data_IF_672606693760
#
_entry.id   IF_672606693760
#
_cell.length_a   1.000
_cell.length_b   1.000
_cell.length_c   1.000
_cell.angle_alpha   90.00
_cell.angle_beta   90.00
_cell.angle_gamma   90.00
#
_symmetry.space_group_name_H-M   'P 1'
#
loop_
_entity.id
_entity.type
_entity.pdbx_description
1 polymer ?
#
# COMPACT_ATOMS: atom_id res chain seq x y z
N UNK A 1 -23.18 12.55 5.90
CA UNK A 1 -23.73 12.32 4.78
C UNK A 1 -22.98 10.89 4.70
N UNK A 2 -23.59 9.98 4.04
CA UNK A 2 -22.96 8.38 3.61
C UNK A 2 -23.12 8.12 2.17
N UNK A 3 -21.97 7.67 1.54
CA UNK A 3 -21.33 7.49 0.13
C UNK A 3 -21.16 6.18 0.60
N UNK A 4 -21.96 5.14 -0.69
CA UNK A 4 -21.42 4.03 -0.82
C UNK A 4 -20.95 3.32 -2.32
N UNK A 5 -19.72 3.13 -2.69
CA UNK A 5 -18.66 2.81 -3.56
C UNK A 5 -18.54 1.74 -3.90
N UNK A 6 -19.05 1.19 -5.03
CA UNK A 6 -18.56 -0.60 -5.35
C UNK A 6 -17.69 -0.31 -6.95
N UNK A 7 -16.40 -1.05 -6.72
CA UNK A 7 -15.59 -1.20 -7.82
C UNK A 7 -15.29 -1.99 -8.09
N UNK A 8 -14.58 -2.33 -9.62
CA UNK A 8 -14.17 -3.52 -9.71
C UNK A 8 -12.56 -3.04 -10.69
N UNK A 9 -11.25 -3.87 -9.83
CA UNK A 9 -9.95 -3.48 -10.06
C UNK A 9 -9.27 -5.07 -10.48
N UNK A 10 -8.38 -4.58 -11.09
CA UNK A 10 -6.90 -6.17 -11.67
C UNK A 10 -5.99 -5.56 -10.67
N UNK A 11 -5.83 -6.12 -9.48
CA UNK A 11 -4.85 -5.57 -8.30
C UNK A 11 -4.21 -6.51 -7.75
N UNK A 12 -3.31 -5.82 -6.50
CA UNK A 12 -3.18 -6.57 -5.54
C UNK A 12 -3.36 -5.85 -3.97
N UNK A 13 -3.11 -6.06 -2.80
CA UNK A 13 -3.51 -5.85 -1.70
C UNK A 13 -2.40 -6.01 -0.86
N UNK A 14 -1.70 -5.02 -0.09
CA UNK A 14 -0.66 -4.63 0.70
C UNK A 14 -0.76 -3.92 1.88
N UNK A 15 0.16 -4.07 2.92
CA UNK A 15 -0.26 -3.71 4.01
C UNK A 15 0.16 -2.32 4.32
N UNK A 16 -1.43 -1.44 4.89
CA UNK A 16 -1.08 -0.28 4.09
C UNK A 16 0.01 0.49 4.85
N UNK A 17 0.66 0.33 6.46
CA UNK A 17 1.88 0.86 6.86
C UNK A 17 3.45 0.64 5.70
N UNK A 18 3.17 -0.04 4.97
CA UNK A 18 4.46 -0.92 4.25
C UNK A 18 4.18 0.59 2.62
N UNK A 19 3.30 0.04 2.71
CA UNK A 19 2.93 1.79 1.50
C UNK A 19 3.03 2.62 2.08
N UNK A 20 2.74 3.38 2.94
CA UNK A 20 2.21 4.74 3.92
C UNK A 20 4.11 4.94 4.05
N UNK A 21 5.14 3.70 4.36
CA UNK A 21 6.62 4.39 4.53
C UNK A 21 7.45 4.58 3.12
N UNK A 22 6.53 3.71 1.98
CA UNK A 22 7.16 3.99 0.57
C UNK A 22 6.59 5.45 0.24
N UNK A 23 5.48 5.83 0.69
CA UNK A 23 5.01 7.04 0.08
C UNK A 23 6.08 8.47 0.62
N UNK A 24 6.15 8.28 1.73
CA UNK A 24 6.72 8.74 2.27
C UNK A 24 8.37 9.28 2.40
N UNK A 25 8.95 7.95 1.73
CA UNK A 25 10.43 8.01 1.37
C UNK A 25 10.08 8.19 -0.05
N UNK A 26 9.13 8.37 -0.60
CA UNK A 26 9.40 8.41 -2.45
C UNK A 26 10.20 9.53 -2.67
N UNK A 27 9.96 11.02 -2.50
CA UNK A 27 10.64 12.05 -2.54
C UNK A 27 11.90 12.28 -2.98
N UNK A 28 12.85 11.34 -1.38
CA UNK A 28 13.84 11.39 -1.29
C UNK A 28 14.38 10.08 -2.59
N UNK A 29 13.76 9.36 -2.65
CA UNK A 29 14.32 7.47 -3.51
C UNK A 29 14.48 8.21 -4.91
N UNK A 30 13.85 8.92 -5.54
CA UNK A 30 13.83 9.54 -6.89
C UNK A 30 15.18 10.20 -7.49
N UNK A 31 16.13 10.44 -6.53
CA UNK A 31 16.86 11.01 -7.19
C UNK A 31 17.86 9.25 -7.15
N UNK A 32 18.49 8.97 -5.83
CA UNK A 32 18.86 7.60 -6.37
C UNK A 32 18.49 6.81 -7.11
N UNK A 33 17.30 6.54 -7.35
CA UNK A 33 16.79 5.88 -7.91
C UNK A 33 16.78 6.35 -9.49
N UNK A 34 17.30 7.54 -9.62
CA UNK A 34 17.67 7.93 -11.63
C UNK A 34 18.85 7.60 -11.89
N UNK A 35 20.11 8.22 -10.15
CA UNK A 35 21.21 7.77 -10.42
C UNK A 35 22.04 6.03 -10.83
N UNK A 36 21.10 5.31 -9.67
CA UNK A 36 21.16 3.92 -9.73
C UNK A 36 20.94 3.42 -11.73
N UNK A 37 19.64 3.91 -11.85
CA UNK A 37 19.97 3.41 -13.55
C UNK A 37 20.25 4.11 -14.37
N UNK A 38 20.58 5.09 -14.31
CA UNK A 38 22.15 5.57 -15.12
C UNK A 38 22.96 4.67 -14.53
N UNK A 39 23.62 4.63 -14.15
CA UNK A 39 25.01 3.76 -13.78
C UNK A 39 24.66 2.43 -14.81
N UNK A 40 23.21 1.81 -14.23
CA UNK A 40 23.27 0.30 -14.81
C UNK A 40 23.13 0.24 -15.69
N UNK A 41 22.90 1.91 -17.13
CA UNK A 41 22.22 1.73 -18.44
C UNK A 41 23.59 1.91 -18.82
N UNK A 42 24.75 2.76 -18.69
CA UNK A 42 25.78 2.93 -19.10
C UNK A 42 26.87 2.05 -18.77
N UNK A 43 26.87 1.03 -17.64
CA UNK A 43 27.55 0.02 -17.16
C UNK A 43 27.02 -1.45 -18.82
N UNK A 44 26.00 -1.58 -19.30
CA UNK A 44 25.17 -2.63 -20.03
C UNK A 44 25.79 -2.03 -21.23
N UNK A 45 26.24 -0.66 -21.42
CA UNK A 45 26.47 -0.02 -22.73
C UNK A 45 27.54 0.26 -23.01
N UNK A 46 28.94 -0.30 -21.80
CA UNK A 46 30.04 -0.52 -21.83
C UNK A 46 30.72 1.24 -21.76
N UNK A 47 29.69 2.14 -21.62
CA UNK A 47 29.86 3.74 -21.50
C UNK A 47 30.07 4.12 -19.95
N UNK A 48 30.04 3.57 -18.79
CA UNK A 48 30.05 3.89 -17.43
C UNK A 48 31.70 4.12 -17.36
N UNK A 49 32.03 5.54 -17.68
CA UNK A 49 33.83 5.84 -17.52
C UNK A 49 33.50 6.66 -16.83
N UNK A 50 34.36 6.55 -15.35
CA UNK A 50 34.69 7.33 -14.13
C UNK A 50 36.26 8.09 -14.24
N UNK A 51 36.30 9.21 -14.86
CA UNK A 51 37.77 9.88 -14.78
C UNK A 51 38.05 10.07 -13.12
N UNK A 52 39.60 9.67 -12.96
CA UNK A 52 40.17 10.02 -12.02
C UNK A 52 40.98 11.16 -12.63
N UNK A 53 41.24 12.07 -11.33
CA UNK A 53 42.67 13.35 -11.60
C UNK A 53 43.90 12.58 -11.71
N UNK A 54 44.35 11.31 -11.60
CA UNK A 54 45.50 11.01 -12.29
C UNK A 54 45.54 10.08 -13.31
N UNK A 55 44.57 9.53 -13.86
CA UNK A 55 43.97 8.55 -15.36
C UNK A 55 44.02 7.38 -15.08
N UNK A 56 43.83 6.70 -14.11
CA UNK A 56 43.91 5.62 -13.52
C UNK A 56 42.45 5.02 -13.83
N UNK A 57 42.32 4.01 -13.92
CA UNK A 57 40.44 3.51 -14.29
C UNK A 57 40.07 3.54 -12.74
N UNK A 58 38.87 4.03 -12.86
CA UNK A 58 38.07 4.19 -11.19
C UNK A 58 37.56 2.48 -11.05
N UNK A 59 38.08 2.21 -10.20
CA UNK A 59 37.03 0.50 -9.37
C UNK A 59 35.85 0.95 -9.32
N UNK A 60 34.90 2.01 -9.45
CA UNK A 60 33.73 2.14 -9.64
C UNK A 60 33.18 1.45 -11.00
N UNK A 61 33.81 1.78 -12.27
CA UNK A 61 33.62 1.32 -13.59
C UNK A 61 33.18 -0.53 -13.25
N UNK A 62 34.50 -1.52 -12.30
CA UNK A 62 34.47 -2.24 -12.53
C UNK A 62 33.36 -3.26 -11.71
N UNK A 63 32.20 -2.48 -10.61
CA UNK A 63 30.97 -2.85 -9.89
C UNK A 63 30.66 -3.94 -10.58
N UNK A 64 30.17 -5.10 -10.41
CA UNK A 64 29.39 -5.93 -11.04
C UNK A 64 28.03 -5.83 -10.43
N UNK A 65 26.71 -6.06 -11.29
CA UNK A 65 25.13 -5.62 -11.45
C UNK A 65 24.81 -6.20 -10.08
N UNK A 66 24.79 -6.72 -9.34
CA UNK A 66 24.75 -7.70 -8.12
C UNK A 66 24.80 -6.69 -7.10
N UNK A 67 26.12 -5.65 -7.13
CA UNK A 67 26.90 -5.02 -6.15
C UNK A 67 25.79 -3.49 -6.19
N UNK A 68 25.49 -2.77 -7.54
CA UNK A 68 24.61 -2.24 -7.15
C UNK A 68 23.27 -2.37 -7.20
N UNK A 69 22.74 -3.58 -7.26
CA UNK A 69 21.75 -4.13 -6.96
C UNK A 69 21.70 -4.28 -5.02
N UNK A 70 22.46 -4.49 -5.04
CA UNK A 70 22.40 -4.48 -2.85
C UNK A 70 22.38 -2.92 -2.73
N UNK A 71 23.56 -2.06 -3.63
CA UNK A 71 23.21 -0.64 -2.70
C UNK A 71 22.31 -0.47 -3.32
N UNK A 72 20.94 -0.37 -4.33
CA UNK A 72 20.19 0.19 -4.19
C UNK A 72 18.97 -0.22 -3.33
N UNK A 73 18.99 -1.98 -3.09
CA UNK A 73 18.68 -2.42 -1.82
C UNK A 73 18.64 -1.79 -0.80
N UNK A 74 19.44 -1.66 -0.03
CA UNK A 74 19.98 -0.87 1.11
C UNK A 74 19.78 0.39 1.03
N UNK A 75 19.58 1.11 0.08
CA UNK A 75 19.34 3.04 -0.34
C UNK A 75 17.55 2.54 0.43
N UNK A 76 16.93 1.74 -0.50
CA UNK A 76 15.66 2.06 -0.37
C UNK A 76 15.47 1.24 1.49
N UNK A 77 15.79 0.65 2.06
CA UNK A 77 16.14 0.13 3.40
C UNK A 77 16.21 1.16 4.53
N UNK A 78 17.03 2.18 4.24
CA UNK A 78 17.66 2.92 4.88
C UNK A 78 16.29 4.12 5.04
N UNK A 79 16.01 4.83 3.73
CA UNK A 79 15.17 5.71 3.56
C UNK A 79 13.80 5.20 4.28
N UNK A 80 12.96 3.43 4.05
CA UNK A 80 11.37 3.20 4.53
C UNK A 80 12.33 3.11 6.36
N UNK A 81 13.22 3.08 6.75
CA UNK A 81 13.07 3.12 7.90
C UNK A 81 13.12 4.47 8.86
N UNK A 82 14.00 5.50 7.56
CA UNK A 82 13.71 6.90 8.17
C UNK A 82 11.96 7.33 7.97
N UNK A 83 11.71 6.78 7.52
CA UNK A 83 9.96 7.38 7.24
C UNK A 83 8.70 6.67 8.17
N UNK A 84 9.75 5.11 8.05
CA UNK A 84 8.70 4.58 9.64
C UNK A 84 9.07 5.17 10.92
N UNK A 85 9.69 5.44 11.30
CA UNK A 85 10.97 6.65 12.82
C UNK A 85 10.25 7.72 12.89
N UNK A 86 10.20 8.45 11.58
CA UNK A 86 9.07 9.89 11.66
C UNK A 86 7.77 9.27 11.72
N UNK A 87 7.12 8.59 10.94
CA UNK A 87 5.47 8.06 11.16
C UNK A 87 5.32 7.60 12.76
N UNK A 88 6.49 7.14 13.19
CA UNK A 88 5.82 6.84 14.72
C UNK A 88 6.00 7.60 15.58
N UNK A 89 6.94 8.35 15.33
CA UNK A 89 7.39 9.71 15.91
C UNK A 89 5.92 10.49 16.12
N UNK A 90 5.66 10.51 14.53
CA UNK A 90 4.21 11.75 14.49
C UNK A 90 3.20 11.27 15.22
N UNK A 91 3.10 9.99 15.82
CA UNK A 91 1.63 8.94 16.50
C UNK A 91 2.13 9.38 17.69
N UNK A 92 3.24 9.52 18.43
CA UNK A 92 3.48 9.66 19.66
C UNK A 92 2.99 10.89 20.42
N UNK A 93 1.75 10.63 21.63
CA UNK A 93 1.78 11.74 22.87
C UNK A 93 2.92 11.59 23.54
N UNK A 94 2.92 13.14 24.36
CA UNK A 94 3.87 13.55 25.06
C UNK A 94 3.58 12.82 26.42
N UNK A 95 2.50 12.03 26.58
CA UNK A 95 2.58 11.51 28.13
C UNK A 95 2.59 10.19 27.99
N UNK A 96 2.27 9.69 26.74
CA UNK A 96 2.20 8.11 26.59
C UNK A 96 3.59 7.30 26.08
N UNK A 97 4.59 7.69 25.56
CA UNK A 97 5.73 7.66 25.21
C UNK A 97 6.94 6.94 25.74
N UNK A 98 6.58 7.37 27.82
CA UNK A 98 7.43 7.35 28.39
C UNK A 98 9.15 7.85 27.85
N UNK A 99 10.09 6.64 28.09
CA UNK A 99 11.80 6.61 27.73
C UNK A 99 12.01 5.75 26.77
N UNK A 100 10.73 5.44 25.66
CA UNK A 100 11.26 5.06 24.30
C UNK A 100 10.96 5.82 23.27
N UNK A 101 12.20 5.71 22.44
CA UNK A 101 12.48 6.51 21.08
C UNK A 101 11.71 5.77 20.06
N UNK A 102 11.41 6.97 19.23
CA UNK A 102 10.48 6.18 17.76
C UNK A 102 11.83 4.99 17.09
N UNK A 103 12.81 5.16 17.15
CA UNK A 103 13.74 3.96 16.83
C UNK A 103 13.70 2.95 16.94
N UNK A 104 13.23 2.37 18.64
CA UNK A 104 13.06 1.29 19.35
C UNK A 104 11.10 0.69 18.60
N UNK A 105 9.86 1.45 18.24
CA UNK A 105 8.85 1.50 18.95
C UNK A 105 8.03 0.58 16.85
N UNK A 106 7.37 -0.35 16.71
CA UNK A 106 6.88 -0.34 15.31
C UNK A 106 5.87 0.44 15.79
N UNK A 107 4.78 0.71 14.51
CA UNK A 107 3.63 1.69 14.54
C UNK A 107 2.24 0.59 15.12
N UNK A 108 2.45 -0.66 15.44
CA UNK A 108 1.57 -1.33 16.37
C UNK A 108 1.56 -1.06 17.89
N UNK A 109 3.10 -0.86 18.07
CA UNK A 109 3.29 -0.88 19.46
C UNK A 109 3.23 0.40 20.08
N UNK A 110 3.60 1.29 18.63
CA UNK A 110 3.14 3.02 19.45
C UNK A 110 1.72 3.23 19.39
N UNK A 111 0.57 2.33 18.62
CA UNK A 111 -0.59 2.36 18.50
C UNK A 111 -0.99 1.94 20.26
N UNK A 112 -0.92 0.61 19.65
CA UNK A 112 -1.19 -0.06 21.44
C UNK A 112 -0.87 0.78 22.86
N UNK A 113 0.43 1.36 22.74
CA UNK A 113 0.61 2.62 24.05
C UNK A 113 -0.25 3.33 24.03
N UNK A 114 -0.28 4.06 23.23
CA UNK A 114 -1.66 5.46 23.04
C UNK A 114 -2.62 4.76 23.19
N UNK A 115 -3.31 3.61 22.54
CA UNK A 115 -4.81 3.17 22.64
C UNK A 115 -4.93 3.00 24.43
N UNK A 116 -4.12 2.39 24.90
CA UNK A 116 -4.07 1.82 26.99
C UNK A 116 -3.80 3.43 27.48
N UNK A 117 -3.40 3.71 27.11
CA UNK A 117 -2.79 5.12 28.51
C UNK A 117 -3.76 6.70 27.79
N UNK A 118 -4.62 6.96 26.78
CA UNK A 118 -5.00 8.26 26.56
C UNK A 118 -6.15 7.39 26.39
N UNK A 119 -6.63 6.62 25.80
CA UNK A 119 -7.86 6.36 25.62
C UNK A 119 -8.79 7.48 24.59
N UNK A 120 -8.02 8.38 24.16
CA UNK A 120 -8.03 9.22 22.60
C UNK A 120 -6.61 8.35 21.89
N UNK A 121 -6.91 7.59 21.07
CA UNK A 121 -5.75 6.99 20.39
C UNK A 121 -5.20 8.12 19.01
N UNK A 122 -3.73 8.15 19.53
CA UNK A 122 -2.94 9.51 18.97
C UNK A 122 -3.48 9.64 17.77
N UNK A 123 -4.66 9.32 16.91
CA UNK A 123 -5.08 8.45 15.77
C UNK A 123 -5.92 8.66 14.99
N UNK A 124 -7.19 9.81 15.67
CA UNK A 124 -8.20 10.50 14.88
C UNK A 124 -8.12 11.88 14.22
N UNK A 125 -6.53 12.52 14.07
CA UNK A 125 -6.29 13.36 13.52
C UNK A 125 -5.18 12.93 12.24
N UNK A 126 -4.85 11.70 11.92
CA UNK A 126 -4.01 10.72 11.62
C UNK A 126 -5.04 10.09 10.20
N UNK A 127 -4.94 11.20 9.23
CA UNK A 127 -5.70 11.05 7.64
C UNK A 127 -5.04 9.64 6.88
N UNK A 128 -4.25 9.14 6.97
CA UNK A 128 -3.38 8.03 6.63
C UNK A 128 -2.95 8.47 5.16
N UNK A 129 -3.75 7.92 4.40
CA UNK A 129 -3.66 8.00 2.27
C UNK A 129 -4.55 8.87 2.41
N UNK A 130 -5.70 9.32 3.07
CA UNK A 130 -6.92 10.78 2.74
C UNK A 130 -6.14 11.92 2.52
N UNK A 131 -5.02 11.60 3.46
CA UNK A 131 -4.47 13.07 3.60
C UNK A 131 -3.83 13.84 2.25
N UNK A 132 -4.35 15.04 1.31
CA UNK A 132 -4.11 15.22 0.67
C UNK A 132 -2.92 15.01 0.04
N UNK A 133 -1.98 15.54 0.77
CA UNK A 133 -0.53 15.77 0.51
C UNK A 133 -0.04 14.38 0.05
N UNK A 134 0.01 13.00 0.98
CA UNK A 134 0.37 11.89 0.83
C UNK A 134 -0.41 11.05 -0.09
N UNK A 135 -1.70 11.32 -0.44
CA UNK A 135 -2.29 10.78 -1.89
C UNK A 135 -1.38 11.35 -2.96
N UNK A 136 -1.16 12.85 -3.46
CA UNK A 136 -0.65 13.50 -4.09
C UNK A 136 0.62 12.58 -4.74
N UNK A 137 1.60 12.63 -3.65
CA UNK A 137 2.71 11.53 -3.73
C UNK A 137 2.46 10.19 -3.94
N UNK A 138 1.52 9.15 -3.60
CA UNK A 138 1.02 7.95 -3.62
C UNK A 138 0.50 8.13 -5.21
N UNK A 139 0.13 8.56 -5.38
CA UNK A 139 -0.62 8.30 -6.96
C UNK A 139 0.51 8.88 -7.95
N UNK A 140 1.77 9.36 -7.43
CA UNK A 140 3.34 9.79 -8.64
C UNK A 140 4.15 8.43 -8.12
N UNK A 141 4.05 8.22 -7.20
CA UNK A 141 5.18 6.97 -6.80
C UNK A 141 3.79 5.89 -7.66
N UNK A 142 2.50 5.15 -7.41
CA UNK A 142 2.44 4.48 -8.34
C UNK A 142 2.22 4.85 -9.55
N UNK A 143 2.25 5.82 -10.58
CA UNK A 143 2.06 6.48 -12.11
C UNK A 143 3.59 6.05 -12.26
N UNK A 144 4.36 5.75 -11.79
CA UNK A 144 5.65 5.68 -12.03
C UNK A 144 5.80 3.93 -12.29
N UNK A 145 4.81 2.81 -11.69
CA UNK A 145 5.26 1.80 -12.06
C UNK A 145 3.85 1.34 -12.96
N UNK A 146 3.29 2.51 -13.80
CA UNK A 146 1.98 1.72 -14.34
C UNK A 146 0.85 1.20 -13.50
N UNK A 147 1.00 1.45 -12.29
CA UNK A 147 -0.85 1.14 -11.18
C UNK A 147 -1.10 2.35 -11.36
N UNK A 148 -2.40 2.08 -10.52
CA UNK A 148 -3.42 3.73 -9.46
C UNK A 148 -3.31 2.86 -7.84
N UNK A 149 -3.97 3.78 -7.16
CA UNK A 149 -4.49 3.83 -6.14
C UNK A 149 -5.74 4.28 -5.93
N UNK A 150 -7.04 2.85 -6.09
CA UNK A 150 -8.61 3.33 -6.65
C UNK A 150 -9.32 3.97 -5.62
N UNK A 151 -8.46 3.62 -4.39
CA UNK A 151 -9.25 4.66 -2.79
C UNK A 151 -8.34 4.88 -2.00
N UNK A 152 -8.17 6.17 -1.65
CA UNK A 152 -6.86 6.20 0.06
C UNK A 152 -7.26 5.52 0.71
N UNK A 153 -8.52 5.20 0.96
CA UNK A 153 -9.31 4.42 2.14
C UNK A 153 -8.83 2.95 2.19
N UNK A 154 -8.38 2.71 3.32
CA UNK A 154 -7.57 1.50 3.78
C UNK A 154 -8.56 0.36 4.25
N UNK A 155 -8.41 -0.81 3.53
CA UNK A 155 -9.26 -2.03 3.92
C UNK A 155 -9.27 -2.82 5.48
N UNK A 156 -10.06 -2.20 6.23
CA UNK A 156 -9.86 -2.84 7.94
C UNK A 156 -9.76 -4.52 7.97
N UNK A 157 -9.37 -4.69 9.60
CA UNK A 157 -9.08 -6.51 9.90
C UNK A 157 -10.63 -6.53 10.55
N UNK A 158 -11.39 -5.74 11.00
CA UNK A 158 -12.78 -5.25 11.54
C UNK A 158 -13.47 -4.43 10.86
N UNK A 159 -14.51 -4.91 10.97
CA UNK A 159 -15.91 -3.84 10.43
C UNK A 159 -17.27 -4.10 11.80
N UNK A 160 -16.58 -3.58 12.99
CA UNK A 160 -17.66 -3.71 14.35
C UNK A 160 -18.06 -2.59 14.38
N UNK A 161 -19.57 -3.13 14.70
CA UNK A 161 -20.29 -1.43 15.23
C UNK A 161 -19.68 -0.59 16.09
N UNK A 162 -18.97 -1.64 16.91
CA UNK A 162 -18.41 -0.75 18.33
C UNK A 162 -16.99 0.13 18.02
N UNK A 163 -16.42 0.20 17.01
CA UNK A 163 -15.55 0.87 17.12
C UNK A 163 -15.45 2.23 17.08
N UNK A 164 -14.88 3.27 17.64
CA UNK A 164 -15.14 4.39 17.65
C UNK A 164 -14.93 5.03 16.57
N UNK A 165 -16.08 5.92 15.91
CA UNK A 165 -16.12 6.41 14.42
C UNK A 165 -14.45 7.26 14.47
N UNK A 166 -13.62 7.33 13.32
CA UNK A 166 -12.72 7.88 12.71
C UNK A 166 -11.56 7.80 13.16
N UNK A 167 -10.71 6.48 14.19
CA UNK A 167 -9.79 5.43 14.09
C UNK A 167 -9.26 4.99 12.79
N UNK A 168 -9.93 4.80 11.45
CA UNK A 168 -9.94 3.97 10.73
C UNK A 168 -8.26 4.13 10.17
N UNK A 169 -8.27 5.39 9.83
CA UNK A 169 -6.91 5.64 9.00
C UNK A 169 -5.52 5.02 9.85
N UNK A 170 -5.74 5.17 11.02
CA UNK A 170 -4.24 5.08 11.98
C UNK A 170 -4.20 3.59 12.72
N UNK A 171 -5.49 3.09 12.45
CA UNK A 171 -5.28 1.27 12.70
C UNK A 171 -4.04 0.65 11.63
N UNK A 172 -3.42 0.39 12.58
CA UNK A 172 -2.21 -1.20 12.08
C UNK A 172 -2.58 -1.84 11.14
N UNK A 173 -3.38 -2.73 11.49
CA UNK A 173 -3.57 -3.68 10.86
C UNK A 173 -5.04 -3.55 9.93
N UNK A 174 -3.91 -2.77 9.19
CA UNK A 174 -4.82 -2.66 7.69
C UNK A 174 -4.39 -2.77 6.99
N UNK A 175 -4.61 -3.13 5.17
CA UNK A 175 -4.43 -2.98 4.04
C UNK A 175 -4.70 -2.19 2.49
N UNK A 176 -4.17 -1.79 1.87
CA UNK A 176 -4.45 -0.85 1.11
C UNK A 176 -4.46 -1.83 -0.62
N UNK A 177 -5.29 -1.66 -1.31
CA UNK A 177 -5.23 -2.46 -2.63
C UNK A 177 -4.57 -1.44 -3.34
N UNK A 178 -3.51 -1.84 -4.23
CA UNK A 178 -3.17 -1.20 -5.69
C UNK A 178 -3.72 -1.77 -6.87
N UNK A 179 -3.92 -1.01 -8.01
CA UNK A 179 -4.86 -1.83 -8.83
C UNK A 179 -3.82 -1.54 -9.84
N UNK A 180 -4.50 -1.85 -11.61
CA UNK A 180 -3.59 -1.18 -12.51
C UNK A 180 -5.13 0.05 -12.68
N UNK A 181 -4.71 0.93 -13.79
CA UNK A 181 -5.32 2.43 -13.81
C UNK A 181 -6.75 1.67 -14.47
N UNK A 182 -7.99 2.41 -14.03
CA UNK A 182 -8.80 2.34 -14.69
C UNK A 182 -9.26 3.09 -16.10
N UNK A 183 -10.02 2.16 -16.68
CA UNK A 183 -9.57 3.24 -18.37
C UNK A 183 -9.90 4.97 -18.64
N UNK A 184 -9.02 5.25 -18.46
CA UNK A 184 -8.58 7.06 -18.67
C UNK A 184 -9.59 7.77 -19.75
N UNK A 185 -10.67 7.34 -19.87
CA UNK A 185 -11.47 7.91 -21.13
C UNK A 185 -13.04 8.39 -20.12
N UNK A 186 -13.34 7.84 -18.68
CA UNK A 186 -14.87 8.96 -18.36
C UNK A 186 -13.94 9.33 -17.19
N UNK A 187 -14.79 10.54 -17.09
CA UNK A 187 -14.66 11.51 -15.90
C UNK A 187 -16.51 11.11 -14.91
N UNK A 188 -16.47 9.48 -15.04
CA UNK A 188 -17.14 9.02 -14.04
C UNK A 188 -16.47 7.25 -14.56
N UNK A 189 -15.87 6.74 -12.68
CA UNK A 189 -15.55 5.48 -12.83
C UNK A 189 -16.61 4.81 -13.58
N UNK A 190 -16.51 3.82 -14.60
CA UNK A 190 -17.41 3.07 -15.63
C UNK A 190 -17.74 1.73 -14.42
N UNK A 191 -16.93 1.40 -13.53
CA UNK A 191 -17.20 0.13 -12.73
C UNK A 191 -17.39 0.41 -11.21
N UNK A 192 -17.53 1.78 -11.18
CA UNK A 192 -18.09 3.02 -9.92
C UNK A 192 -19.34 2.87 -9.88
N UNK A 193 -20.39 2.18 -8.84
CA UNK A 193 -21.54 2.35 -8.23
C UNK A 193 -21.44 3.80 -7.15
N UNK A 194 -21.48 5.12 -7.43
CA UNK A 194 -20.98 5.85 -6.53
C UNK A 194 -23.12 6.18 -5.84
N UNK A 195 -23.57 6.01 -4.86
CA UNK A 195 -24.97 6.41 -4.51
C UNK A 195 -24.63 6.62 -2.92
N UNK A 196 -25.40 7.92 -2.81
CA UNK A 196 -25.75 8.96 -1.61
C UNK A 196 -26.66 7.65 -1.01
N UNK A 197 -26.13 7.46 0.39
CA UNK A 197 -27.03 6.40 1.41
C UNK A 197 -27.76 7.22 2.30
N UNK A 198 -28.41 7.28 3.22
CA UNK A 198 -29.47 7.69 4.29
C UNK A 198 -29.27 6.83 5.41
N UNK A 199 -28.58 7.44 6.97
CA UNK A 199 -28.61 6.39 7.93
C UNK A 199 -27.30 7.62 8.53
N UNK A 200 -28.25 7.90 9.81
CA UNK A 200 -27.26 8.29 11.30
C UNK A 200 -26.51 7.35 11.55
N UNK A 201 -26.94 5.88 11.74
CA UNK A 201 -26.05 5.49 12.41
C UNK A 201 -25.34 3.78 11.76
N UNK A 202 -24.92 3.80 10.45
CA UNK A 202 -24.28 2.67 9.89
C UNK A 202 -22.67 3.32 9.73
N UNK A 203 -22.39 1.97 10.38
CA UNK A 203 -20.84 1.48 10.81
C UNK A 203 -19.93 1.89 9.29
N UNK A 204 -18.85 2.35 9.07
CA UNK A 204 -18.60 2.06 7.78
C UNK A 204 -18.04 0.83 7.55
N UNK A 205 -18.54 0.33 6.10
CA UNK A 205 -18.67 -1.15 5.94
C UNK A 205 -17.77 -1.42 4.27
N UNK A 206 -17.13 -2.57 4.64
CA UNK A 206 -16.25 -2.84 3.26
C UNK A 206 -16.43 -4.33 2.81
N UNK A 207 -16.84 -4.78 1.85
CA UNK A 207 -17.07 -6.06 1.15
C UNK A 207 -15.97 -6.39 -0.52
N UNK A 208 -15.16 -7.02 0.43
CA UNK A 208 -13.89 -7.77 -1.04
C UNK A 208 -14.41 -8.85 -1.59
N UNK A 209 -14.78 -9.22 -2.95
CA UNK A 209 -14.84 -10.15 -3.30
C UNK A 209 -13.54 -10.76 -4.77
N UNK A 210 -13.25 -11.81 -4.27
CA UNK A 210 -12.29 -12.76 -5.77
C UNK A 210 -13.36 -12.55 -6.92
N UNK A 211 -12.95 -12.06 -8.34
CA UNK A 211 -13.70 -12.29 -9.27
C UNK A 211 -12.66 -12.90 -10.54
N UNK A 212 -13.24 -13.45 -11.25
CA UNK A 212 -12.39 -14.77 -12.51
C UNK A 212 -12.41 -13.93 -13.80
N UNK A 213 -11.73 -13.12 -14.17
CA UNK A 213 -11.92 -12.30 -15.71
C UNK A 213 -10.40 -12.49 -16.40
N UNK A 214 -10.25 -12.49 -17.40
CA UNK A 214 -8.98 -12.56 -18.43
C UNK A 214 -7.86 -11.57 -17.51
N UNK A 215 -6.85 -12.14 -18.03
CA UNK A 215 -5.45 -11.60 -17.16
C UNK A 215 -4.90 -10.31 -17.57
N UNK A 216 -5.11 -9.01 -17.54
CA UNK A 216 -4.15 -7.92 -18.08
C UNK A 216 -2.90 -8.35 -18.77
N UNK A 217 -1.98 -7.94 -19.85
CA UNK A 217 -0.60 -8.63 -20.34
C UNK A 217 0.39 -7.57 -19.27
N UNK A 218 1.06 -8.29 -19.32
CA UNK A 218 2.41 -7.46 -17.90
C UNK A 218 1.94 -6.76 -16.67
N UNK A 219 0.68 -7.49 -16.29
CA UNK A 219 0.26 -6.68 -15.20
C UNK A 219 0.80 -7.38 -13.84
N UNK A 220 1.48 -8.65 -13.70
CA UNK A 220 2.23 -9.40 -13.03
C UNK A 220 3.41 -8.53 -12.75
N UNK A 221 4.38 -8.14 -13.29
CA UNK A 221 5.30 -7.89 -13.33
C UNK A 221 5.40 -6.21 -13.12
N UNK A 222 4.53 -5.68 -13.18
CA UNK A 222 4.49 -4.31 -12.52
C UNK A 222 4.04 -4.25 -10.99
N UNK A 223 3.21 -5.02 -10.85
CA UNK A 223 3.16 -5.80 -9.25
C UNK A 223 4.69 -5.90 -8.99
N UNK A 224 5.10 -7.02 -9.50
CA UNK A 224 6.31 -7.26 -8.50
C UNK A 224 7.60 -6.51 -8.52
N UNK A 225 7.53 -5.53 -9.77
CA UNK A 225 8.46 -4.67 -9.50
C UNK A 225 8.16 -3.51 -8.51
N UNK A 226 7.22 -2.91 -8.33
CA UNK A 226 6.50 -2.25 -7.31
C UNK A 226 7.00 -2.61 -5.78
N UNK A 227 6.39 -4.05 -5.74
CA UNK A 227 7.09 -4.90 -4.36
C UNK A 227 8.48 -5.09 -3.86
N UNK A 228 8.94 -5.52 -5.53
CA UNK A 228 10.52 -5.69 -5.16
C UNK A 228 11.00 -4.50 -4.63
N UNK A 229 10.94 -3.06 -5.63
CA UNK A 229 11.83 -2.03 -5.59
C UNK A 229 11.45 -1.07 -4.18
N UNK A 230 10.19 -1.37 -3.83
CA UNK A 230 10.32 -0.38 -2.36
C UNK A 230 9.72 -1.27 -1.00
N UNK A 231 9.63 -2.73 -1.04
CA UNK A 231 9.97 -3.73 -0.05
C UNK A 231 8.28 -3.88 0.94
N UNK A 232 7.33 -3.23 -0.40
CA UNK A 232 6.30 -3.35 0.01
C UNK A 232 5.90 -4.92 0.68
N UNK A 233 4.86 -5.18 1.66
CA UNK A 233 4.52 -6.25 2.35
C UNK A 233 3.02 -6.96 1.58
N UNK A 234 2.83 -7.93 0.49
CA UNK A 234 1.74 -8.25 -0.10
C UNK A 234 0.89 -8.56 1.28
N UNK A 235 -0.39 -8.50 1.28
CA UNK A 235 -1.33 -9.04 2.15
C UNK A 235 -2.40 -9.56 1.63
N UNK A 236 -2.50 -10.94 1.70
CA UNK A 236 -3.85 -11.44 1.13
C UNK A 236 -5.01 -11.13 1.89
N UNK A 237 -6.23 -10.97 0.56
CA UNK A 237 -7.46 -9.74 1.58
C UNK A 237 -8.97 -10.58 0.24
N UNK A 238 -9.74 -11.24 0.80
CA UNK A 238 -11.15 -11.58 0.44
C UNK A 238 -11.98 -12.21 1.60
N UNK A 239 -12.96 -11.93 1.32
CA UNK A 239 -14.20 -12.07 2.25
C UNK A 239 -14.96 -13.12 1.45
N UNK A 240 -14.64 -13.57 -0.06
CA UNK A 240 -14.91 -14.96 -0.28
C UNK A 240 -14.87 -14.92 -1.44
N UNK A 241 -15.27 -15.77 -2.66
CA UNK A 241 -15.16 -15.71 -4.06
C UNK A 241 -16.72 -15.44 -4.80
N UNK A 242 -16.96 -14.90 -5.42
CA UNK A 242 -18.14 -14.69 -6.67
C UNK A 242 -17.82 -15.64 -7.96
N UNK A 243 -18.52 -16.62 -8.46
CA UNK A 243 -18.36 -17.22 -9.48
C UNK A 243 -19.14 -17.40 -10.45
N UNK A 244 -19.41 -17.53 -11.58
CA UNK A 244 -20.33 -17.57 -12.20
C UNK A 244 -21.13 -19.24 -12.08
N UNK A 245 -22.75 -18.98 -11.88
CA UNK A 245 -23.37 -19.94 -11.62
C UNK A 245 -22.74 -21.43 -11.86
N UNK A 246 -22.65 -20.87 -13.43
CA UNK A 246 -21.90 -22.35 -14.42
C UNK A 246 -20.54 -22.98 -14.49
N UNK A 247 -19.77 -22.79 -13.64
CA UNK A 247 -18.68 -22.96 -13.33
C UNK A 247 -18.53 -23.96 -12.46
N UNK A 248 -17.57 -24.24 -12.36
CA UNK A 248 -16.97 -25.88 -11.32
C UNK A 248 -16.92 -24.62 -9.68
N UNK A 249 -16.17 -23.52 -9.74
CA UNK A 249 -16.28 -23.25 -8.72
C UNK A 249 -17.36 -22.74 -7.72
N UNK A 250 -19.26 -22.26 -8.46
CA UNK A 250 -19.89 -22.35 -7.93
C UNK A 250 -20.83 -23.56 -7.13
N UNK A 251 -19.96 -24.84 -7.30
CA UNK A 251 -20.45 -25.83 -6.39
C UNK A 251 -19.88 -25.94 -5.02
N UNK A 252 -18.89 -25.51 -4.91
CA UNK A 252 -18.04 -25.48 -3.73
C UNK A 252 -18.63 -24.64 -2.86
N UNK A 253 -19.16 -23.31 -3.32
CA UNK A 253 -19.19 -22.36 -2.02
C UNK A 253 -20.48 -22.60 -1.03
N UNK A 254 -19.67 -22.39 0.28
CA UNK A 254 -20.27 -22.45 1.26
C UNK A 254 -20.72 -21.40 1.89
N UNK A 255 -22.16 -20.76 2.69
CA UNK A 255 -22.87 -19.61 2.65
C UNK A 255 -21.93 -18.91 3.46
N UNK A 256 -21.86 -17.41 2.78
CA UNK A 256 -20.91 -16.30 2.91
C UNK A 256 -21.36 -15.51 4.48
N UNK A 257 -19.96 -16.20 5.80
CA UNK A 257 -19.85 -15.24 6.87
C UNK A 257 -18.89 -14.46 6.70
N UNK A 258 -19.19 -13.32 6.75
CA UNK A 258 -18.09 -12.23 7.40
C UNK A 258 -17.40 -12.79 8.15
N UNK A 259 -16.38 -13.34 8.50
CA UNK A 259 -15.14 -13.58 9.57
C UNK A 259 -14.37 -12.32 9.61
N UNK A 260 -14.03 -11.88 11.16
CA UNK A 260 -12.87 -10.94 10.81
C UNK A 260 -11.91 -11.17 9.85
N UNK A 261 -11.22 -10.23 9.03
CA UNK A 261 -10.20 -10.30 7.70
C UNK A 261 -8.93 -10.63 9.04
N UNK A 262 -8.06 -11.58 8.46
CA UNK A 262 -6.62 -11.33 8.54
C UNK A 262 -5.97 -11.36 7.41
N UNK A 263 -4.64 -10.04 8.01
CA UNK A 263 -3.81 -9.50 6.79
C UNK A 263 -2.38 -10.16 7.03
N UNK A 264 -2.51 -11.36 6.48
CA UNK A 264 -1.21 -12.49 6.32
C UNK A 264 -0.24 -12.01 5.23
N UNK A 265 0.72 -11.65 5.81
CA UNK A 265 2.07 -11.00 4.70
C UNK A 265 2.07 -12.36 3.73
N UNK A 266 2.23 -11.99 2.37
CA UNK A 266 2.47 -13.25 1.30
C UNK A 266 4.03 -12.80 0.67
N UNK A 267 4.87 -13.92 0.65
CA UNK A 267 6.09 -14.06 0.07
C UNK A 267 5.56 -13.20 -1.56
N UNK A 268 6.64 -12.44 -1.75
CA UNK A 268 6.21 -11.96 -3.52
C UNK A 268 7.03 -13.29 -4.78
N UNK A 269 6.94 -14.62 -4.49
CA UNK A 269 7.21 -15.53 -5.14
C UNK A 269 5.53 -15.67 -5.10
N UNK A 270 5.17 -15.53 -3.89
CA UNK A 270 3.31 -16.35 -3.87
C UNK A 270 2.78 -14.97 -4.40
N UNK A 271 2.85 -13.98 -4.57
CA UNK A 271 2.20 -13.19 -4.91
C UNK A 271 1.12 -13.39 -6.34
N UNK A 272 -0.36 -13.42 -5.77
CA UNK A 272 -1.26 -13.76 -6.87
C UNK A 272 -2.24 -12.34 -6.84
N UNK A 273 -1.57 -11.36 -8.38
CA UNK A 273 -3.04 -10.24 -8.80
C UNK A 273 -4.06 -10.87 -9.28
N UNK A 274 -4.84 -10.04 -8.70
CA UNK A 274 -6.11 -10.88 -9.36
C UNK A 274 -7.22 -9.75 -9.46
N UNK A 275 -8.55 -9.84 -10.10
CA UNK A 275 -9.57 -9.35 -10.17
C UNK A 275 -10.39 -9.21 -8.62
N UNK A 276 -10.55 -7.92 -8.41
CA UNK A 276 -11.28 -7.69 -6.51
C UNK A 276 -12.64 -6.75 -7.13
N UNK A 277 -13.50 -7.41 -6.65
CA UNK A 277 -14.57 -6.30 -6.63
C UNK A 277 -14.71 -5.65 -5.14
N UNK A 278 -14.76 -4.77 -4.99
CA UNK A 278 -14.82 -3.73 -3.62
C UNK A 278 -15.91 -2.99 -3.73
N UNK A 279 -16.75 -3.37 -2.25
CA UNK A 279 -17.73 -2.11 -2.40
C UNK A 279 -17.43 -1.56 -0.94
N UNK A 280 -17.46 0.00 -0.52
CA UNK A 280 -17.38 0.54 0.71
C UNK A 280 -18.58 1.10 0.63
N UNK A 281 -18.84 1.59 2.32
CA UNK A 281 -20.16 2.24 2.44
C UNK A 281 -19.32 3.11 3.41
N UNK A 282 -19.40 4.33 3.57
CA UNK A 282 -18.68 5.79 4.26
C UNK A 282 -19.29 6.63 5.15
N UNK A 283 -19.10 7.11 6.04
CA UNK A 283 -19.94 8.35 7.00
C UNK A 283 -19.31 9.82 6.77
N UNK A 284 -19.33 10.14 6.30
CA UNK A 284 -18.82 11.54 6.51
C UNK A 284 -19.46 12.21 7.54
N UNK A 285 -19.26 12.73 8.82
CA UNK A 285 -19.76 12.58 10.21
C UNK A 285 -18.90 14.36 9.98
#
# INVERSE_FOLDING_TARGET
MSESNAYLAYGITVTTESLLYAVAAWPTLQGPFAFLDLVQLRRRQGTLAVEKSDGECSVVQDVPSEVWDVVRHKVVDLELRAAEIAHVESLRCLECCGDWTAAQLTWMLAFDICLYHCGDGASTAFEGLTDRRRNEIAMTLLASFGLALPTPIPIRASCSVDELPGLHTAEPDTATLISLPGPSAAGVDPFGVHTPCGGGECSDGQAIFDVSFSVPSGAKQRFRRLVSRLHLQPAEVTDGLIANAETHAANGTKRLRRKRRKFKEVALDKLKPGWKLVSMAETHW
#
